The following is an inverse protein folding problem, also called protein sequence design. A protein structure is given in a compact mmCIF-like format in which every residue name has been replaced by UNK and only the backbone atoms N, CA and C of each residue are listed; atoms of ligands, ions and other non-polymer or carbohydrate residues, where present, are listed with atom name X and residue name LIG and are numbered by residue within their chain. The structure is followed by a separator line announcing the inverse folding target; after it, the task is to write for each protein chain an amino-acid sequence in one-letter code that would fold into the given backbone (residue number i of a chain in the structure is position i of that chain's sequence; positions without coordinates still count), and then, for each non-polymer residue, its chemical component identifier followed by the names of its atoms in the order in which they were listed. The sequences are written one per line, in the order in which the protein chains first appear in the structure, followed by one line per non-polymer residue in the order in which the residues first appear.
data_IF_534946561879
#
_entry.id   IF_534946561879
#
_cell.length_a   1.000
_cell.length_b   1.000
_cell.length_c   1.000
_cell.angle_alpha   90.00
_cell.angle_beta   90.00
_cell.angle_gamma   90.00
#
_symmetry.space_group_name_H-M   'P 1'
#
loop_
_entity.id
_entity.type
_entity.pdbx_description
1 polymer ?
#
# COMPACT_ATOMS: atom_id res chain seq x y z
N UNK A 1 24.02 38.31 -24.68
CA UNK A 1 24.35 38.32 -26.17
C UNK A 1 25.46 37.72 -26.63
N UNK A 2 25.40 37.13 -27.42
CA UNK A 2 26.37 36.66 -28.43
C UNK A 2 28.00 36.69 -28.66
N UNK A 3 28.60 35.62 -28.27
CA UNK A 3 28.88 35.03 -29.73
C UNK A 3 29.75 33.41 -29.43
N UNK A 4 29.08 32.56 -29.95
CA UNK A 4 29.40 32.16 -31.49
C UNK A 4 30.96 32.02 -31.28
N UNK A 5 31.93 31.09 -31.40
CA UNK A 5 32.87 30.79 -32.07
C UNK A 5 33.14 28.89 -31.76
N UNK A 6 32.60 28.01 -32.93
CA UNK A 6 33.96 27.70 -33.78
C UNK A 6 34.89 26.91 -33.27
N UNK A 7 34.39 25.61 -33.27
CA UNK A 7 35.71 24.68 -33.74
C UNK A 7 35.05 23.23 -34.18
N UNK A 8 35.71 23.23 -35.46
CA UNK A 8 35.84 22.04 -36.42
C UNK A 8 36.51 21.13 -35.48
N UNK A 9 35.60 19.44 -35.23
CA UNK A 9 35.93 18.60 -35.04
C UNK A 9 35.25 17.33 -35.70
N UNK A 10 35.92 17.68 -37.18
CA UNK A 10 35.96 16.24 -37.72
C UNK A 10 36.39 14.70 -37.50
N UNK A 11 35.82 14.66 -36.63
CA UNK A 11 36.61 12.69 -35.76
C UNK A 11 35.27 12.10 -36.54
N UNK A 12 35.52 11.29 -37.61
CA UNK A 12 35.20 10.28 -38.66
C UNK A 12 35.10 9.13 -37.37
N UNK A 13 33.85 8.46 -36.63
CA UNK A 13 33.86 7.60 -36.14
C UNK A 13 33.20 6.69 -36.99
N UNK A 14 33.98 5.83 -37.34
CA UNK A 14 33.60 4.61 -38.32
C UNK A 14 33.01 3.87 -37.18
N UNK A 15 32.09 2.98 -36.84
CA UNK A 15 31.12 2.23 -35.65
C UNK A 15 29.68 2.18 -36.05
N UNK A 16 29.43 1.24 -37.11
CA UNK A 16 27.79 1.43 -36.91
C UNK A 16 28.10 -0.38 -36.42
N UNK A 17 28.18 -0.36 -35.39
CA UNK A 17 27.44 -1.39 -34.34
C UNK A 17 26.12 -1.35 -34.61
N UNK A 18 25.79 -2.19 -35.39
CA UNK A 18 24.45 -2.06 -35.23
C UNK A 18 23.81 -3.48 -34.32
N UNK A 19 23.63 -2.81 -32.90
CA UNK A 19 23.70 -3.96 -31.56
C UNK A 19 21.92 -4.42 -32.23
N UNK A 20 21.87 -5.25 -32.67
CA UNK A 20 20.38 -6.14 -33.00
C UNK A 20 20.25 -6.04 -31.62
N UNK A 21 19.78 -5.13 -30.65
CA UNK A 21 19.02 -5.90 -29.62
C UNK A 21 17.40 -6.15 -29.95
N UNK A 22 17.52 -7.78 -30.28
CA UNK A 22 16.52 -7.96 -30.12
C UNK A 22 15.58 -7.35 -28.54
N UNK A 23 14.75 -7.12 -29.04
CA UNK A 23 14.17 -6.28 -27.05
C UNK A 23 13.17 -7.92 -27.42
N UNK A 24 13.59 -8.18 -25.59
CA UNK A 24 13.31 -9.04 -25.19
C UNK A 24 11.94 -8.51 -24.66
N UNK A 25 10.91 -9.08 -25.53
CA UNK A 25 9.58 -8.48 -25.09
C UNK A 25 9.34 -9.49 -23.88
N UNK A 26 9.92 -9.43 -22.97
CA UNK A 26 9.54 -9.57 -21.67
C UNK A 26 7.95 -8.82 -21.37
N UNK A 27 6.92 -9.45 -21.92
CA UNK A 27 5.67 -8.55 -21.00
C UNK A 27 5.86 -10.04 -20.43
N UNK A 28 6.43 -9.91 -19.60
CA UNK A 28 6.29 -10.22 -17.83
C UNK A 28 4.69 -8.87 -17.76
N UNK A 29 3.53 -9.93 -17.96
CA UNK A 29 2.39 -9.13 -17.23
C UNK A 29 3.42 -8.53 -16.37
N UNK A 30 2.39 -7.30 -15.89
CA UNK A 30 2.19 -6.48 -14.75
C UNK A 30 1.36 -7.09 -14.39
N UNK A 31 0.98 -8.37 -13.68
CA UNK A 31 -0.41 -8.89 -13.07
C UNK A 31 0.14 -7.79 -11.86
N UNK A 32 -0.32 -6.64 -12.28
CA UNK A 32 -0.99 -6.43 -10.84
C UNK A 32 -2.13 -7.06 -10.64
N UNK A 33 -1.45 -7.85 -9.21
CA UNK A 33 -2.08 -8.73 -8.46
C UNK A 33 -2.70 -7.34 -7.69
N UNK A 34 -3.88 -7.10 -8.27
CA UNK A 34 -4.87 -6.28 -7.88
C UNK A 34 -5.73 -7.09 -6.38
N UNK A 35 -4.71 -6.54 -5.46
CA UNK A 35 -4.80 -7.54 -4.06
C UNK A 35 -6.13 -6.79 -3.64
N UNK A 36 -7.34 -7.86 -4.05
CA UNK A 36 -8.95 -7.81 -4.30
C UNK A 36 -8.87 -7.42 -2.43
N UNK A 37 -8.39 -6.88 -1.98
CA UNK A 37 -8.23 -6.25 -0.46
C UNK A 37 -8.62 -4.86 -0.49
N UNK A 38 -9.90 -4.85 -0.51
CA UNK A 38 -10.92 -3.65 -0.58
C UNK A 38 -10.77 -3.11 0.79
N UNK A 39 -10.05 -1.88 1.04
CA UNK A 39 -9.98 -1.08 2.91
C UNK A 39 -10.90 -0.55 2.50
N UNK A 40 -12.43 -0.24 3.17
CA UNK A 40 -13.05 0.95 3.00
C UNK A 40 -12.83 1.66 4.29
N UNK A 41 -12.62 2.89 4.47
CA UNK A 41 -12.69 3.62 5.62
C UNK A 41 -13.90 3.58 6.36
N UNK A 42 -14.16 3.30 7.49
CA UNK A 42 -14.93 3.06 8.25
C UNK A 42 -14.90 4.11 9.77
N UNK A 43 -15.94 4.25 10.23
CA UNK A 43 -16.02 5.45 11.24
C UNK A 43 -16.07 4.54 12.57
N UNK A 44 -15.75 4.86 13.67
CA UNK A 44 -15.42 3.86 15.12
C UNK A 44 -16.99 3.94 15.66
N UNK A 45 -17.78 5.04 14.73
CA UNK A 45 -19.39 4.70 15.13
C UNK A 45 -20.24 3.89 14.40
N UNK A 46 -19.48 3.29 13.41
CA UNK A 46 -20.35 2.69 12.26
C UNK A 46 -19.54 1.23 12.17
N UNK A 47 -18.53 0.58 13.47
CA UNK A 47 -18.07 -0.49 13.90
C UNK A 47 -19.08 -1.77 14.23
N UNK A 48 -19.13 -2.36 14.67
CA UNK A 48 -20.51 -3.32 15.50
C UNK A 48 -20.24 -3.34 17.18
N UNK A 49 -21.39 -3.87 17.69
CA UNK A 49 -21.10 -3.01 18.95
C UNK A 49 -20.20 -4.41 19.64
N UNK A 50 -20.09 -5.76 18.94
CA UNK A 50 -18.75 -6.57 19.46
C UNK A 50 -17.60 -5.79 19.18
N UNK A 51 -17.10 -5.32 17.86
CA UNK A 51 -15.61 -4.43 17.43
C UNK A 51 -15.55 -3.47 18.83
N UNK A 52 -16.78 -2.62 18.73
CA UNK A 52 -16.89 -1.49 19.91
C UNK A 52 -16.75 -1.98 21.23
N UNK A 53 -16.96 -3.19 21.74
CA UNK A 53 -16.77 -3.60 23.16
C UNK A 53 -15.22 -4.21 23.24
N UNK A 54 -14.17 -4.31 21.87
CA UNK A 54 -13.44 -5.17 21.70
C UNK A 54 -12.23 -4.05 22.17
N UNK A 55 -12.61 -2.81 21.49
CA UNK A 55 -11.52 -1.56 21.69
C UNK A 55 -12.02 -0.86 23.22
N UNK A 56 -13.04 -1.32 23.83
CA UNK A 56 -13.10 -0.40 24.99
C UNK A 56 -12.68 -1.68 26.28
N UNK A 57 -12.16 -3.44 25.57
CA UNK A 57 -12.07 -4.06 26.55
C UNK A 57 -9.99 -4.16 26.92
N UNK A 58 -9.89 -4.10 28.16
CA UNK A 58 -8.49 -4.38 28.17
C UNK A 58 -7.82 -5.60 27.84
N UNK A 59 -6.32 -5.36 27.04
CA UNK A 59 -5.73 -3.99 27.27
C UNK A 59 -5.75 -2.98 25.98
N UNK A 60 -6.64 -3.57 24.88
CA UNK A 60 -6.77 -2.63 24.00
C UNK A 60 -7.09 -1.09 24.33
N UNK A 61 -7.79 -1.08 25.57
CA UNK A 61 -8.43 0.50 25.68
C UNK A 61 -7.75 1.28 26.13
N UNK A 62 -6.13 0.72 26.71
CA UNK A 62 -5.19 1.82 26.83
C UNK A 62 -4.61 2.29 25.35
N UNK A 63 -4.70 1.90 24.09
CA UNK A 63 -4.31 2.41 23.05
C UNK A 63 -6.04 3.15 22.77
N UNK A 64 -5.27 3.93 22.28
CA UNK A 64 -6.54 5.25 21.10
C UNK A 64 -7.11 4.56 19.67
N UNK A 65 -8.49 4.07 19.83
CA UNK A 65 -8.66 3.97 18.04
C UNK A 65 -8.43 5.59 17.24
N UNK A 66 -7.47 5.27 16.40
CA UNK A 66 -7.31 6.56 14.98
C UNK A 66 -7.99 6.67 14.12
N UNK A 67 -8.15 5.06 13.61
CA UNK A 67 -8.85 4.95 12.34
C UNK A 67 -9.37 3.53 12.25
N UNK A 68 -10.42 3.31 11.57
CA UNK A 68 -10.90 2.02 11.44
C UNK A 68 -11.37 1.54 9.84
N UNK A 69 -10.94 0.31 9.52
CA UNK A 69 -10.68 0.10 8.03
C UNK A 69 -11.42 -1.62 7.82
N UNK A 70 -12.92 -1.40 7.12
CA UNK A 70 -13.01 -2.76 6.45
C UNK A 70 -12.57 -3.03 5.45
N UNK A 71 -11.34 -4.33 5.95
CA UNK A 71 -11.04 -4.71 4.76
C UNK A 71 -11.42 -6.13 4.19
N UNK A 72 -12.32 -6.00 3.08
CA UNK A 72 -12.34 -7.29 2.32
C UNK A 72 -11.36 -7.95 1.52
N UNK A 73 -10.80 -9.22 1.87
CA UNK A 73 -9.80 -10.05 1.24
C UNK A 73 -10.54 -10.21 -0.33
N UNK A 74 -10.04 -11.20 -0.89
CA UNK A 74 -10.43 -11.59 -2.13
C UNK A 74 -10.74 -12.87 -1.97
N UNK A 75 -10.79 -13.71 -0.78
CA UNK A 75 -11.60 -14.73 -0.14
C UNK A 75 -12.95 -14.46 0.09
N UNK A 76 -13.24 -13.27 0.04
CA UNK A 76 -14.71 -13.14 0.58
C UNK A 76 -14.69 -13.08 2.08
N UNK A 77 -13.32 -13.11 2.20
CA UNK A 77 -13.60 -12.90 4.07
C UNK A 77 -13.32 -11.14 4.54
N UNK A 78 -14.13 -11.04 5.41
CA UNK A 78 -13.96 -9.31 5.70
C UNK A 78 -13.49 -9.44 7.00
N UNK A 79 -12.35 -8.31 7.74
CA UNK A 79 -12.61 -8.01 8.77
C UNK A 79 -12.46 -6.45 9.23
N UNK A 80 -12.23 -6.47 10.21
CA UNK A 80 -11.88 -4.52 10.71
C UNK A 80 -10.34 -4.35 11.23
N UNK A 81 -9.65 -4.03 10.32
CA UNK A 81 -8.79 -3.11 10.65
C UNK A 81 -8.63 -2.01 11.84
N UNK A 82 -8.31 -1.81 12.94
CA UNK A 82 -8.78 -0.47 13.99
C UNK A 82 -7.19 -0.27 13.95
N UNK A 83 -6.64 1.06 13.16
CA UNK A 83 -5.22 1.45 13.81
C UNK A 83 -5.10 2.02 15.64
N UNK A 84 -4.97 1.92 16.21
CA UNK A 84 -4.68 2.29 17.37
C UNK A 84 -3.41 3.22 17.45
N UNK A 85 -3.54 3.97 18.93
CA UNK A 85 -2.23 4.62 19.11
C UNK A 85 -1.95 4.77 20.24
N UNK A 86 -0.81 4.87 21.30
CA UNK A 86 -0.57 4.38 22.82
C UNK A 86 0.70 5.20 22.53
N UNK A 87 0.56 6.38 23.28
CA UNK A 87 2.13 7.08 22.92
C UNK A 87 2.35 7.57 22.07
N UNK A 88 3.76 7.51 22.07
CA UNK A 88 4.43 7.09 20.80
C UNK A 88 4.45 5.56 19.90
N UNK A 89 3.81 5.00 20.56
CA UNK A 89 3.42 3.64 19.82
C UNK A 89 2.51 3.17 18.82
N UNK A 90 2.68 3.08 17.38
CA UNK A 90 0.81 2.82 16.79
C UNK A 90 1.08 1.46 16.33
N UNK A 91 0.10 1.00 16.87
CA UNK A 91 -0.64 -0.47 17.14
C UNK A 91 -1.68 -0.79 15.31
N UNK A 92 -1.91 -1.62 14.93
CA UNK A 92 -2.68 -2.02 14.27
C UNK A 92 -3.67 -3.33 14.93
N UNK A 93 -5.13 -2.99 15.24
CA UNK A 93 -5.53 -4.11 15.53
C UNK A 93 -6.79 -5.52 14.71
N UNK A 94 -6.78 -6.45 14.40
CA UNK A 94 -7.44 -6.71 13.46
C UNK A 94 -8.37 -7.65 14.21
N UNK A 95 -9.99 -7.21 13.80
CA UNK A 95 -10.50 -7.72 14.82
C UNK A 95 -11.85 -7.74 13.34
N UNK A 96 -12.66 -9.57 14.19
CA UNK A 96 -13.92 -10.12 12.77
C UNK A 96 -15.32 -9.67 13.09
N UNK A 97 -15.91 -9.71 12.42
CA UNK A 97 -17.17 -9.21 12.65
C UNK A 97 -17.99 -9.20 14.22
N UNK A 98 -17.57 -10.42 14.68
CA UNK A 98 -18.05 -11.12 15.91
C UNK A 98 -16.98 -10.50 17.30
N UNK A 99 -16.04 -9.34 16.84
CA UNK A 99 -15.68 -8.60 17.94
C UNK A 99 -14.22 -9.23 18.14
N UNK A 100 -13.91 -10.57 17.80
CA UNK A 100 -12.31 -11.05 18.20
C UNK A 100 -11.13 -10.87 17.12
N UNK A 101 -10.74 -10.26 18.09
CA UNK A 101 -9.24 -10.58 17.65
C UNK A 101 -8.47 -11.36 16.75
N UNK A 102 -8.32 -11.12 15.31
CA UNK A 102 -7.59 -11.96 15.14
C UNK A 102 -6.42 -11.47 14.06
N UNK A 103 -5.46 -11.31 15.05
CA UNK A 103 -3.90 -10.96 14.95
C UNK A 103 -3.12 -11.60 13.94
#
# INVERSE_FOLDING_TARGET
MKKIILSAAFLALAGLTTVKATEVKNNVPVVAYQDSTTKTPVELKDLPEAVQKTLQSEPVKAWTPTEAFLVTNADKTSYYLINVKKEAETGSLKIDKDGKVVQ
#
